data_IF_635216845760
#
_entry.id   IF_635216845760
#
_cell.length_a   1.000
_cell.length_b   1.000
_cell.length_c   1.000
_cell.angle_alpha   90.00
_cell.angle_beta   90.00
_cell.angle_gamma   90.00
#
_symmetry.space_group_name_H-M   'P 1'
#
loop_
_entity.id
_entity.type
_entity.pdbx_description
1 polymer ?
#
# COMPACT_ATOMS: atom_id res chain seq x y z
N UNK A 1 26.94 4.88 -22.84
CA UNK A 1 26.71 3.76 -21.60
C UNK A 1 25.61 3.01 -21.72
N UNK A 2 25.28 1.77 -22.34
CA UNK A 2 24.00 1.08 -22.76
C UNK A 2 23.37 0.72 -21.32
N UNK A 3 22.64 0.77 -20.83
CA UNK A 3 21.70 0.44 -19.89
C UNK A 3 21.14 -1.19 -20.39
N UNK A 4 22.12 -2.46 -20.07
CA UNK A 4 21.47 -3.42 -20.11
C UNK A 4 20.02 -4.08 -19.16
N UNK A 5 19.51 -4.00 -20.33
CA UNK A 5 17.89 -4.49 -19.91
C UNK A 5 17.45 -5.61 -19.12
N UNK A 6 18.52 -6.68 -18.68
CA UNK A 6 18.45 -7.89 -18.17
C UNK A 6 17.73 -8.34 -16.78
N UNK A 7 17.52 -7.24 -15.62
CA UNK A 7 18.02 -7.66 -14.42
C UNK A 7 17.18 -6.25 -14.37
N UNK A 8 15.37 -6.25 -14.40
CA UNK A 8 14.88 -5.37 -13.50
C UNK A 8 14.48 -6.00 -12.38
N UNK A 9 14.71 -6.12 -11.49
CA UNK A 9 14.10 -6.96 -10.30
C UNK A 9 14.36 -5.42 -9.36
N UNK A 10 13.25 -4.58 -9.91
CA UNK A 10 12.64 -3.64 -8.66
C UNK A 10 12.28 -4.38 -7.50
N UNK A 11 13.04 -4.55 -6.53
CA UNK A 11 13.05 -4.92 -5.16
C UNK A 11 11.78 -3.90 -4.45
N UNK A 12 10.67 -4.36 -3.58
CA UNK A 12 9.75 -3.78 -3.10
C UNK A 12 10.35 -3.18 -1.96
N UNK A 13 10.80 -2.06 -1.95
CA UNK A 13 11.96 -1.46 -1.09
C UNK A 13 10.62 -0.29 0.01
N UNK A 14 10.38 -0.82 0.77
CA UNK A 14 9.77 -0.59 1.91
C UNK A 14 10.30 1.00 2.19
N UNK A 15 10.41 1.84 2.53
CA UNK A 15 10.79 3.23 2.66
C UNK A 15 11.10 2.83 4.19
N UNK A 16 12.20 2.71 4.64
CA UNK A 16 12.68 2.79 6.17
C UNK A 16 12.09 4.04 6.90
N UNK A 17 11.55 3.86 8.15
CA UNK A 17 11.19 4.43 9.11
C UNK A 17 9.86 5.70 8.54
N UNK A 18 9.20 4.71 7.31
CA UNK A 18 8.07 5.35 6.99
C UNK A 18 7.30 4.87 7.94
N UNK A 19 7.09 3.80 8.61
CA UNK A 19 5.94 2.89 9.39
C UNK A 19 5.70 3.98 10.58
N UNK A 20 4.22 4.40 10.36
CA UNK A 20 4.29 5.30 12.08
C UNK A 20 2.96 5.57 12.22
N UNK A 21 2.28 5.19 13.80
CA UNK A 21 1.11 5.18 13.88
C UNK A 21 0.88 6.86 13.91
N UNK A 22 -0.78 7.13 13.37
CA UNK A 22 -1.18 8.43 13.50
C UNK A 22 -2.73 8.20 13.97
N UNK A 23 -3.04 9.17 14.33
CA UNK A 23 -4.29 10.05 14.30
C UNK A 23 -5.07 10.59 13.34
N UNK A 24 -6.40 10.23 12.63
CA UNK A 24 -7.12 10.63 11.72
C UNK A 24 -7.52 11.31 11.86
N UNK A 25 -8.49 12.67 11.54
CA UNK A 25 -9.53 13.38 12.44
C UNK A 25 -10.05 13.85 11.11
N UNK A 26 -11.47 13.45 11.05
CA UNK A 26 -12.11 13.63 10.62
C UNK A 26 -13.97 14.83 11.07
N UNK A 27 -13.59 15.97 10.61
CA UNK A 27 -14.52 16.49 11.70
C UNK A 27 -14.16 15.89 13.32
N UNK A 28 -15.70 16.22 13.69
CA UNK A 28 -15.16 15.71 14.99
C UNK A 28 -14.81 13.97 15.50
N UNK A 29 -14.70 13.28 14.62
CA UNK A 29 -14.37 11.84 14.38
C UNK A 29 -12.74 11.86 14.60
N UNK A 30 -12.53 11.01 16.12
CA UNK A 30 -11.13 10.83 15.53
C UNK A 30 -10.54 9.24 16.19
N UNK A 31 -9.98 9.22 14.76
CA UNK A 31 -9.91 7.03 14.32
C UNK A 31 -7.90 7.28 14.68
N UNK A 32 -7.96 6.29 15.20
CA UNK A 32 -6.54 5.77 14.78
C UNK A 32 -6.26 4.75 14.02
N UNK A 33 -4.99 4.58 13.47
CA UNK A 33 -4.34 3.99 12.11
C UNK A 33 -2.93 3.59 11.97
N UNK A 34 -2.03 3.43 11.13
CA UNK A 34 -0.98 3.75 10.48
C UNK A 34 -0.72 3.94 9.24
N UNK A 35 0.30 4.48 8.79
CA UNK A 35 0.54 4.95 7.93
C UNK A 35 2.39 4.54 7.42
N UNK A 36 2.42 3.52 5.92
CA UNK A 36 3.84 3.35 5.47
C UNK A 36 3.83 3.66 4.29
N UNK A 37 4.85 3.94 3.58
CA UNK A 37 5.16 4.54 2.22
C UNK A 37 6.01 3.22 1.57
N UNK A 38 5.41 2.78 0.46
CA UNK A 38 5.86 2.09 -0.44
C UNK A 38 7.08 2.94 -1.65
N UNK A 39 8.39 2.44 -1.74
CA UNK A 39 9.30 3.62 -3.27
C UNK A 39 9.29 2.08 -3.99
N UNK A 40 8.95 2.29 -5.46
CA UNK A 40 9.41 1.46 -6.40
C UNK A 40 7.84 0.50 -5.85
N UNK A 41 6.84 0.95 -5.96
CA UNK A 41 5.37 -0.17 -5.81
C UNK A 41 6.26 -1.12 -7.20
N UNK A 42 6.44 -2.30 -6.43
CA UNK A 42 7.23 -3.58 -7.26
C UNK A 42 6.49 -3.67 -8.62
N UNK A 43 7.96 -4.36 -9.52
CA UNK A 43 7.39 -4.35 -11.57
C UNK A 43 5.68 -4.59 -11.35
N UNK A 44 5.05 -5.97 -10.33
CA UNK A 44 3.73 -6.17 -10.41
C UNK A 44 2.67 -4.64 -10.32
N UNK A 45 3.13 -3.74 -9.54
CA UNK A 45 2.04 -3.06 -9.37
C UNK A 45 2.47 -1.73 -10.48
N UNK A 46 3.22 -1.71 -11.22
CA UNK A 46 3.24 -0.57 -12.72
C UNK A 46 2.04 -1.43 -13.36
N UNK A 47 1.10 -0.01 -13.62
CA UNK A 47 0.18 -0.24 -14.19
C UNK A 47 -1.39 -0.06 -13.66
N UNK A 48 -2.23 -0.38 -13.51
CA UNK A 48 -3.93 0.11 -13.65
C UNK A 48 -4.05 -1.10 -12.35
N UNK A 49 -4.15 0.27 -11.12
CA UNK A 49 -4.52 -1.23 -9.66
C UNK A 49 -6.16 -0.69 -9.84
N UNK A 50 -6.82 -2.28 -9.96
CA UNK A 50 -8.27 -2.34 -9.56
C UNK A 50 -8.87 -2.82 -8.47
N UNK A 51 -8.28 -3.17 -7.58
CA UNK A 51 -8.16 -3.71 -6.33
C UNK A 51 -6.93 -3.92 -5.62
N UNK A 52 -7.41 -3.95 -4.33
CA UNK A 52 -6.31 -3.69 -3.20
C UNK A 52 -6.77 -4.31 -2.18
N UNK A 53 -6.25 -5.49 -1.68
CA UNK A 53 -6.90 -5.53 -0.16
C UNK A 53 -5.31 -5.66 0.56
N UNK A 54 -5.79 -5.31 2.38
CA UNK A 54 -4.72 -5.51 3.25
C UNK A 54 -4.89 -6.31 4.23
N UNK A 55 -3.63 -7.10 4.79
CA UNK A 55 -3.60 -7.71 5.80
C UNK A 55 -2.83 -7.52 7.17
N UNK A 56 -3.00 -7.28 7.91
CA UNK A 56 -1.75 -7.27 8.93
C UNK A 56 -2.34 -8.43 10.24
N UNK A 57 -1.15 -9.59 10.49
CA UNK A 57 -0.88 -10.10 11.28
C UNK A 57 -1.64 -10.89 11.09
N UNK A 58 -2.20 -11.38 9.50
CA UNK A 58 -3.16 -12.38 9.20
C UNK A 58 -4.90 -12.37 8.87
N UNK A 59 -5.17 -10.69 9.64
CA UNK A 59 -6.24 -10.46 9.88
C UNK A 59 -6.42 -9.34 8.59
N UNK A 60 -7.18 -9.50 8.34
CA UNK A 60 -8.02 -8.43 7.07
C UNK A 60 -8.21 -7.32 7.56
N UNK A 61 -8.07 -6.40 6.70
CA UNK A 61 -8.39 -4.74 6.76
C UNK A 61 -9.60 -4.60 5.76
N UNK A 62 -10.56 -4.02 5.96
CA UNK A 62 -11.74 -3.37 5.69
C UNK A 62 -11.49 -2.83 4.50
N UNK A 63 -11.75 -2.79 3.05
CA UNK A 63 -11.41 -2.28 2.08
C UNK A 63 -11.69 -0.09 2.51
N UNK A 64 -12.83 0.03 3.15
CA UNK A 64 -12.99 1.26 3.42
C UNK A 64 -12.24 2.06 4.27
N UNK A 65 -11.62 1.24 5.33
CA UNK A 65 -10.31 1.85 5.97
C UNK A 65 -8.92 1.80 5.42
N UNK A 66 -8.87 1.57 4.11
CA UNK A 66 -6.86 1.67 3.61
C UNK A 66 -7.75 2.37 1.93
N UNK A 67 -6.69 3.94 2.40
CA UNK A 67 -6.68 4.79 1.73
C UNK A 67 -4.90 4.68 0.73
N UNK A 68 -4.73 4.88 -0.30
CA UNK A 68 -4.08 4.87 -1.02
C UNK A 68 -3.21 6.20 -1.79
N UNK A 69 -2.42 6.82 -1.40
CA UNK A 69 -2.16 7.95 -2.03
C UNK A 69 -0.90 8.06 -2.85
N UNK A 70 -1.05 8.08 -4.22
CA UNK A 70 0.23 8.26 -5.02
C UNK A 70 0.74 9.88 -5.21
N UNK A 71 1.51 9.92 -6.43
CA UNK A 71 2.12 11.81 -6.92
C UNK A 71 0.89 12.32 -7.07
N UNK A 72 -0.36 11.56 -7.69
CA UNK A 72 -1.25 11.95 -8.86
C UNK A 72 -2.30 11.87 -8.25
N UNK A 73 -2.91 10.67 -7.53
CA UNK A 73 -4.35 11.03 -6.96
C UNK A 73 -4.52 10.17 -5.17
N UNK A 74 -5.05 10.32 -4.81
CA UNK A 74 -5.87 9.52 -3.07
C UNK A 74 -7.16 8.87 -3.87
N UNK A 75 -7.01 7.24 -3.05
CA UNK A 75 -7.95 6.56 -3.29
C UNK A 75 -8.48 5.84 -2.37
N UNK A 76 -9.72 5.68 -2.09
CA UNK A 76 -9.94 4.81 -1.36
C UNK A 76 -10.40 3.29 -1.73
N UNK A 77 -9.29 2.33 -1.38
CA UNK A 77 -9.28 0.77 -1.61
C UNK A 77 -10.45 0.47 -2.07
N UNK A 78 -12.07 0.56 -1.62
CA UNK A 78 -13.54 -0.22 -1.75
C UNK A 78 -13.83 1.05 -2.96
N UNK A 79 -13.20 2.09 -3.31
CA UNK A 79 -13.35 2.64 -4.80
C UNK A 79 -13.18 2.11 -6.08
N UNK A 80 -12.09 1.36 -6.01
CA UNK A 80 -11.04 0.89 -7.41
C UNK A 80 -12.07 -0.09 -7.67
N UNK A 81 -11.70 -0.46 -9.42
CA UNK A 81 -13.06 -1.53 -10.05
C UNK A 81 -11.88 -1.18 -11.24
N UNK A 82 -12.32 -2.45 -12.24
CA UNK A 82 -11.97 -2.14 -13.41
C UNK A 82 -12.09 -0.95 -13.98
N UNK A 83 -13.08 0.00 -13.51
CA UNK A 83 -13.41 0.73 -14.57
C UNK A 83 -13.07 2.33 -14.02
N UNK A 84 -12.53 1.98 -12.46
CA UNK A 84 -11.60 2.89 -11.80
C UNK A 84 -10.84 2.46 -11.10
N UNK A 85 -9.63 2.07 -11.66
CA UNK A 85 -8.21 1.76 -11.61
C UNK A 85 -7.69 3.09 -10.86
N UNK A 86 -6.33 3.00 -9.66
CA UNK A 86 -5.54 3.71 -9.64
C UNK A 86 -4.15 3.57 -10.64
N UNK A 87 -3.41 4.22 -11.29
CA UNK A 87 -2.36 4.34 -12.19
C UNK A 87 -1.51 4.46 -11.12
N UNK A 88 -0.32 3.56 -11.11
CA UNK A 88 1.08 3.22 -10.60
C UNK A 88 2.15 3.35 -11.52
N UNK A 89 3.11 4.27 -11.77
CA UNK A 89 4.04 4.52 -12.40
C UNK A 89 4.92 3.73 -12.15
N UNK A 90 5.97 2.88 -12.64
CA UNK A 90 7.06 2.87 -12.43
C UNK A 90 8.55 3.67 -11.54
N UNK A 91 8.85 3.36 -10.69
CA UNK A 91 9.36 5.10 -9.42
C UNK A 91 8.63 5.47 -8.95
N UNK A 92 7.50 5.32 -9.07
CA UNK A 92 7.02 6.20 -7.88
C UNK A 92 6.57 6.21 -6.67
N UNK A 93 6.38 6.85 -5.81
CA UNK A 93 6.21 6.30 -4.70
C UNK A 93 4.73 6.55 -4.22
N UNK A 94 4.50 5.15 -3.30
CA UNK A 94 2.93 5.47 -2.94
C UNK A 94 3.10 5.25 -1.13
N UNK A 95 1.77 6.06 -0.54
CA UNK A 95 1.70 5.72 0.96
C UNK A 95 0.20 4.93 1.03
N UNK A 96 0.22 4.52 1.93
CA UNK A 96 -1.11 3.53 2.17
C UNK A 96 -1.33 4.22 3.89
N UNK A 97 -2.71 4.30 4.00
CA UNK A 97 -3.01 4.97 5.19
C UNK A 97 -4.06 3.83 5.85
N UNK A 98 -3.82 3.15 6.39
CA UNK A 98 -5.03 2.14 7.26
C UNK A 98 -5.49 2.58 8.72
N UNK A 99 -6.92 2.82 8.62
CA UNK A 99 -7.35 2.86 9.78
C UNK A 99 -7.49 1.50 10.57
N UNK A 100 -7.00 1.98 11.69
CA UNK A 100 -7.83 0.68 12.72
C UNK A 100 -7.88 1.37 14.01
N UNK A 101 -8.92 0.89 15.04
CA UNK A 101 -8.64 1.23 16.34
C UNK A 101 -7.60 1.56 17.23
N UNK A 102 -6.96 0.52 16.88
CA UNK A 102 -5.74 0.19 18.22
C UNK A 102 -4.46 0.95 17.48
N UNK A 103 -4.41 0.68 16.38
CA UNK A 103 -3.10 1.12 15.43
C UNK A 103 -2.43 -0.29 15.38
N UNK A 104 -1.31 0.21 15.53
CA UNK A 104 -0.15 -0.65 15.70
C UNK A 104 0.48 -1.16 16.85
N UNK A 105 0.45 -2.00 17.36
CA UNK A 105 1.73 -1.79 18.43
C UNK A 105 2.45 -1.75 18.77
N UNK A 106 3.23 -0.96 19.50
CA UNK A 106 4.71 -0.29 19.37
C UNK A 106 5.63 -1.42 19.52
N UNK A 107 7.26 -1.17 19.35
CA UNK A 107 8.18 -2.24 19.51
C UNK A 107 8.09 -3.46 19.00
N UNK A 108 6.93 -3.99 18.59
CA UNK A 108 6.48 -5.23 17.64
C UNK A 108 6.98 -5.13 16.00
N UNK A 109 7.41 -6.30 15.57
CA UNK A 109 7.17 -6.71 13.94
C UNK A 109 5.57 -7.01 13.64
N UNK A 110 4.77 -6.57 12.76
CA UNK A 110 3.83 -6.80 12.19
C UNK A 110 4.02 -7.08 10.86
N UNK A 111 3.40 -8.37 10.44
CA UNK A 111 3.34 -8.95 9.23
C UNK A 111 2.39 -8.35 8.38
N UNK A 112 2.52 -7.41 6.98
CA UNK A 112 1.07 -6.81 6.27
C UNK A 112 1.33 -7.43 4.97
N UNK A 113 0.69 -7.83 4.30
CA UNK A 113 0.15 -8.80 3.19
C UNK A 113 -0.53 -7.76 2.50
N UNK A 114 0.13 -7.45 1.10
CA UNK A 114 -1.02 -6.48 -0.07
C UNK A 114 -0.85 -7.23 -0.92
N UNK A 115 -2.37 -7.60 -0.87
CA UNK A 115 -2.84 -8.30 -2.54
C UNK A 115 -3.42 -7.26 -3.35
N UNK A 116 -3.09 -7.36 -4.52
CA UNK A 116 -3.17 -6.41 -5.65
C UNK A 116 -3.41 -6.93 -7.17
N UNK A 117 -4.37 -6.47 -7.50
CA UNK A 117 -5.18 -7.02 -8.94
C UNK A 117 -4.81 -5.76 -9.73
N UNK A 118 -4.41 -5.98 -10.65
CA UNK A 118 -3.92 -5.02 -11.76
C UNK A 118 -4.98 -5.69 -13.05
N UNK A 119 -5.36 -4.29 -13.66
CA UNK A 119 -6.38 -4.83 -14.65
C UNK A 119 -5.21 -5.50 -15.92
N UNK A 120 -6.43 -6.97 -16.03
CA UNK A 120 -5.74 -7.90 -17.18
C UNK A 120 -4.65 -8.92 -16.86
N UNK A 121 -4.62 -8.65 -15.48
CA UNK A 121 -3.12 -10.09 -15.18
C UNK A 121 -4.04 -10.37 -13.36
N UNK A 122 -3.43 -11.89 -13.38
CA UNK A 122 -3.80 -12.40 -12.10
C UNK A 122 -3.13 -11.25 -10.64
N UNK A 123 -3.94 -11.76 -9.53
CA UNK A 123 -3.82 -11.50 -8.32
C UNK A 123 -2.07 -11.90 -8.03
N UNK A 124 -1.55 -10.51 -6.77
CA UNK A 124 -0.29 -10.67 -6.75
C UNK A 124 -0.51 -10.37 -5.39
N UNK A 125 0.77 -10.71 -4.48
CA UNK A 125 0.91 -11.24 -3.18
C UNK A 125 2.51 -10.87 -2.50
N UNK A 126 2.20 -9.48 -1.67
CA UNK A 126 3.30 -8.99 -1.45
C UNK A 126 3.40 -9.14 0.09
N UNK A 127 3.93 -9.85 0.56
CA UNK A 127 4.44 -10.02 1.84
C UNK A 127 5.47 -8.85 2.21
N UNK A 128 4.93 -8.13 3.68
CA UNK A 128 6.35 -7.45 3.70
C UNK A 128 5.81 -7.27 5.62
N UNK A 129 7.63 -7.60 6.09
CA UNK A 129 7.06 -7.46 8.10
C UNK A 129 8.19 -5.55 8.44
N UNK A 130 6.93 -5.09 8.86
CA UNK A 130 8.02 -3.79 9.43
C UNK A 130 7.60 -3.61 11.04
N UNK A 131 8.85 -3.46 11.37
CA UNK A 131 9.25 -2.47 12.47
C UNK A 131 8.55 -1.33 12.74
N UNK A 132 7.47 -1.13 14.03
CA UNK A 132 7.23 0.23 14.92
C UNK A 132 7.73 0.84 16.05
#
# INVERSE_FOLDING_TARGET
MVRTLDKTHTVLSYIEGSLKNVMIVEGENKCQGFIFSLLNPPVPLGGNIVSVDIYVNAIPIPKKSIFIATSEDVVNASALSEYRPIPFKPFQSARFLIIKEDGLEEKKKHKIVILSKLEGFEQIIIPITLAG
#
